data_IF_868206686120
#
_entry.id   IF_868206686120
#
_cell.length_a   1.000
_cell.length_b   1.000
_cell.length_c   1.000
_cell.angle_alpha   90.00
_cell.angle_beta   90.00
_cell.angle_gamma   90.00
#
_symmetry.space_group_name_H-M   'P 1'
#
loop_
_entity.id
_entity.type
_entity.pdbx_description
1 polymer ?
#
# COMPACT_ATOMS: atom_id res chain seq x y z
N UNK A 1 -6.78 -2.21 31.39
CA UNK A 1 -7.36 -2.09 29.81
C UNK A 1 -6.73 -2.54 28.73
N UNK A 2 -6.81 -3.70 28.37
CA UNK A 2 -5.95 -3.73 27.19
C UNK A 2 -6.13 -2.61 26.40
N UNK A 3 -4.76 -2.05 25.64
CA UNK A 3 -4.82 -1.09 24.46
C UNK A 3 -5.29 -1.78 23.24
N UNK A 4 -6.78 -1.59 23.12
CA UNK A 4 -7.35 -1.70 21.39
C UNK A 4 -6.32 -1.51 20.13
N UNK A 5 -5.69 -2.06 19.64
CA UNK A 5 -4.86 -1.83 18.39
C UNK A 5 -5.60 -1.28 17.03
N UNK A 6 -5.77 0.11 16.86
CA UNK A 6 -6.96 0.52 15.88
C UNK A 6 -6.29 0.20 14.59
N UNK A 7 -5.16 -0.51 14.16
CA UNK A 7 -4.22 -0.64 12.56
C UNK A 7 -5.28 -2.32 12.67
N UNK A 8 -6.18 -2.46 11.83
CA UNK A 8 -6.85 -3.64 10.96
C UNK A 8 -6.34 -3.78 9.50
N UNK A 9 -6.12 -5.07 9.23
CA UNK A 9 -5.90 -5.79 7.75
C UNK A 9 -6.96 -5.08 7.09
N UNK A 10 -6.30 -4.45 5.83
CA UNK A 10 -7.04 -4.07 4.86
C UNK A 10 -7.19 -2.12 5.06
N UNK A 11 -6.60 -1.53 6.15
CA UNK A 11 -6.98 -0.20 6.27
C UNK A 11 -5.93 0.10 5.34
N UNK A 12 -6.40 1.11 5.18
CA UNK A 12 -4.81 2.28 4.02
C UNK A 12 -4.29 3.41 4.96
N UNK A 13 -3.01 3.03 5.57
CA UNK A 13 -1.81 3.57 5.81
C UNK A 13 -1.06 4.38 5.29
N UNK A 14 -0.18 5.34 6.36
CA UNK A 14 0.98 5.88 6.24
C UNK A 14 2.24 5.23 6.54
N UNK A 15 3.18 4.44 6.16
CA UNK A 15 4.23 4.27 7.07
C UNK A 15 5.11 4.97 7.18
N UNK A 16 6.03 5.62 7.84
CA UNK A 16 7.42 6.38 7.61
C UNK A 16 8.44 5.44 7.97
N UNK A 17 9.79 4.82 7.23
CA UNK A 17 10.71 4.06 7.42
C UNK A 17 11.92 5.42 8.20
N UNK A 18 12.66 4.58 8.99
CA UNK A 18 14.33 5.17 9.15
C UNK A 18 15.31 3.90 8.27
N UNK A 19 16.36 4.73 7.97
CA UNK A 19 17.36 4.77 8.00
C UNK A 19 17.59 3.53 6.22
N UNK A 20 17.22 3.78 5.46
CA UNK A 20 16.84 5.31 4.67
C UNK A 20 15.45 5.49 5.07
N UNK A 21 15.05 7.15 5.11
CA UNK A 21 13.73 7.66 4.92
C UNK A 21 13.47 7.48 4.42
N UNK A 22 11.90 6.48 3.92
CA UNK A 22 10.97 6.35 2.94
C UNK A 22 9.74 6.61 3.91
N UNK A 23 8.65 7.48 3.19
CA UNK A 23 7.16 7.38 3.20
C UNK A 23 6.55 5.98 2.18
N UNK A 24 5.36 5.36 2.80
CA UNK A 24 4.69 4.29 1.65
C UNK A 24 3.28 4.46 2.72
N UNK A 25 2.90 4.25 1.12
CA UNK A 25 1.12 4.78 1.44
C UNK A 25 0.90 3.28 0.74
N UNK A 26 0.09 2.80 0.61
CA UNK A 26 -0.78 1.54 0.96
C UNK A 26 -1.94 0.83 1.82
N UNK A 27 -1.88 -0.63 1.42
CA UNK A 27 -2.78 -1.30 1.84
C UNK A 27 -1.97 -2.19 2.99
N UNK A 28 -2.28 -2.01 4.28
CA UNK A 28 -2.41 -2.96 5.51
C UNK A 28 -2.67 -4.05 4.94
N UNK A 29 -1.44 -5.72 5.31
CA UNK A 29 -1.86 -6.77 4.61
C UNK A 29 -1.56 -7.83 6.28
N UNK A 30 -0.73 -7.34 6.81
CA UNK A 30 -0.42 -7.99 8.06
C UNK A 30 0.39 -6.96 9.28
N UNK A 31 0.33 -7.62 11.10
CA UNK A 31 1.29 -6.41 11.34
C UNK A 31 1.25 -7.28 12.36
N UNK A 32 2.46 -7.35 13.51
CA UNK A 32 2.76 -8.12 13.97
C UNK A 32 3.95 -7.72 15.18
N UNK A 33 4.69 -8.46 15.59
CA UNK A 33 6.15 -7.84 16.67
C UNK A 33 7.33 -7.41 16.40
N UNK A 34 7.46 -8.17 14.66
CA UNK A 34 8.37 -8.41 14.10
C UNK A 34 8.12 -6.94 12.93
N UNK A 35 7.17 -6.87 12.42
CA UNK A 35 6.73 -6.07 11.59
C UNK A 35 5.81 -5.99 10.82
N UNK A 36 5.45 -5.23 9.42
CA UNK A 36 4.27 -5.27 8.72
C UNK A 36 4.30 -5.50 7.54
N UNK A 37 3.33 -6.66 6.81
CA UNK A 37 3.03 -6.55 5.43
C UNK A 37 2.40 -5.56 4.95
N UNK A 38 3.02 -4.72 3.86
CA UNK A 38 2.08 -3.92 3.30
C UNK A 38 1.98 -3.60 1.49
N UNK A 39 0.93 -3.32 0.87
CA UNK A 39 1.03 -3.21 -0.31
C UNK A 39 0.86 -1.62 -0.88
N UNK A 40 1.61 -1.23 -1.27
CA UNK A 40 2.00 0.33 -1.80
C UNK A 40 3.28 0.37 -2.39
N UNK A 41 3.21 1.98 -2.40
CA UNK A 41 3.67 2.27 -3.24
C UNK A 41 4.77 3.76 -2.63
N UNK A 42 5.83 4.19 -2.97
CA UNK A 42 6.38 5.30 -2.60
C UNK A 42 5.96 7.11 -2.57
N UNK A 43 5.54 7.32 -1.94
CA UNK A 43 5.11 8.59 -2.21
C UNK A 43 6.26 9.58 -2.40
N UNK A 44 7.21 10.00 -2.46
CA UNK A 44 8.34 10.79 -2.92
C UNK A 44 7.09 11.04 -4.70
N UNK A 45 7.69 10.09 -5.31
CA UNK A 45 7.10 10.20 -6.78
C UNK A 45 4.98 10.61 -6.71
N UNK A 46 4.70 10.67 -5.90
CA UNK A 46 3.24 10.88 -5.66
C UNK A 46 2.28 11.58 -6.82
N UNK A 47 2.99 12.58 -7.52
CA UNK A 47 2.27 13.28 -8.35
C UNK A 47 2.54 12.87 -9.80
N UNK A 48 3.79 12.14 -9.97
CA UNK A 48 3.57 11.24 -11.53
C UNK A 48 2.97 10.09 -10.77
N UNK A 49 2.82 9.45 -10.46
CA UNK A 49 1.86 8.45 -9.75
C UNK A 49 0.75 8.72 -10.14
N UNK A 50 0.19 9.34 -9.37
CA UNK A 50 -1.31 10.46 -9.84
C UNK A 50 -1.21 10.37 -11.72
N UNK A 51 -0.77 11.13 -12.37
CA UNK A 51 -0.53 11.07 -13.67
C UNK A 51 -0.18 9.96 -14.50
N UNK A 52 0.12 9.27 -14.40
CA UNK A 52 0.41 7.63 -14.84
C UNK A 52 -0.54 7.11 -14.84
N UNK A 53 -1.83 7.12 -13.25
CA UNK A 53 -2.96 6.33 -13.11
C UNK A 53 -4.19 7.22 -13.80
N UNK A 54 -4.48 8.46 -13.88
CA UNK A 54 -5.21 9.26 -14.59
C UNK A 54 -4.66 9.13 -16.41
N UNK A 55 -3.91 9.02 -16.42
CA UNK A 55 -3.55 8.53 -18.05
C UNK A 55 -3.55 7.25 -18.28
N UNK A 56 -4.01 6.48 -17.53
CA UNK A 56 -4.66 4.84 -18.13
C UNK A 56 -3.30 3.52 -17.94
N UNK A 57 -2.18 4.42 -17.89
CA UNK A 57 -0.62 4.05 -17.71
C UNK A 57 -0.32 3.42 -16.10
N UNK A 58 -1.79 2.71 -15.44
CA UNK A 58 -1.22 2.31 -14.09
C UNK A 58 -0.18 1.21 -13.69
N UNK A 59 -0.41 0.67 -14.77
CA UNK A 59 1.13 -0.04 -15.02
C UNK A 59 2.50 -0.22 -14.94
N UNK A 60 2.44 1.46 -14.90
CA UNK A 60 3.94 1.40 -15.02
C UNK A 60 4.28 2.23 -13.25
N UNK A 61 3.44 2.41 -12.50
CA UNK A 61 3.43 2.75 -11.33
C UNK A 61 4.22 1.61 -10.51
N UNK A 62 5.14 1.92 -9.33
CA UNK A 62 6.11 0.96 -8.85
C UNK A 62 5.31 0.39 -7.73
N UNK A 63 4.32 -0.46 -7.98
CA UNK A 63 3.17 -1.29 -6.57
C UNK A 63 3.71 -2.22 -6.21
N UNK A 64 4.30 -2.36 -4.98
CA UNK A 64 4.72 -3.47 -4.46
C UNK A 64 3.94 -4.01 -3.33
N UNK A 65 3.88 -5.15 -2.56
CA UNK A 65 4.02 -6.07 -1.57
C UNK A 65 5.15 -6.15 -0.73
N UNK A 66 5.37 -5.94 0.31
CA UNK A 66 6.63 -5.46 1.11
C UNK A 66 6.50 -5.96 2.23
N UNK A 67 7.32 -6.18 3.19
CA UNK A 67 7.52 -6.94 4.53
C UNK A 67 8.61 -5.73 4.90
N UNK A 68 8.00 -4.91 6.17
CA UNK A 68 8.68 -3.85 6.67
C UNK A 68 9.15 -4.07 8.18
N UNK A 69 10.27 -4.62 8.52
CA UNK A 69 10.64 -4.82 9.86
C UNK A 69 10.73 -3.79 10.62
N UNK A 70 10.30 -4.04 11.84
CA UNK A 70 9.41 -3.00 12.87
C UNK A 70 10.64 -2.18 13.44
N UNK A 71 11.89 -2.55 13.59
CA UNK A 71 13.18 -1.80 13.88
C UNK A 71 13.43 -0.88 12.70
N UNK A 72 12.60 -0.48 11.51
CA UNK A 72 12.63 0.18 10.23
C UNK A 72 11.52 1.48 10.88
N UNK A 73 10.69 1.03 11.23
CA UNK A 73 9.18 1.34 11.42
C UNK A 73 9.57 3.34 11.99
N UNK A 74 9.60 4.02 11.77
CA UNK A 74 9.66 5.64 12.63
C UNK A 74 7.76 5.74 13.28
N UNK A 75 7.53 5.38 12.47
CA UNK A 75 5.57 6.01 12.72
C UNK A 75 4.76 5.37 11.67
N UNK A 76 3.29 4.96 12.15
CA UNK A 76 2.64 4.31 11.17
C UNK A 76 1.33 5.30 11.28
N UNK A 77 0.43 5.92 10.68
CA UNK A 77 -0.77 6.30 10.82
C UNK A 77 -1.65 6.21 9.83
N UNK A 78 -3.24 5.75 10.10
CA UNK A 78 -4.49 5.77 9.59
C UNK A 78 -4.67 6.74 8.18
N UNK A 79 -4.66 6.50 7.04
CA UNK A 79 -5.20 7.35 5.96
C UNK A 79 -6.28 8.15 6.24
N UNK A 80 -6.55 9.07 6.99
CA UNK A 80 -7.55 9.62 7.41
C UNK A 80 -7.48 11.12 7.24
N UNK A 81 -8.57 11.76 6.55
CA UNK A 81 -8.90 13.18 6.62
C UNK A 81 -8.36 13.97 7.89
N UNK A 82 -7.82 15.17 7.80
CA UNK A 82 -7.34 15.74 8.69
C UNK A 82 -8.09 17.52 9.12
N UNK A 83 -8.77 17.72 10.01
CA UNK A 83 -8.92 19.21 10.14
C UNK A 83 -8.80 20.12 8.64
N UNK A 84 -9.57 20.12 7.89
CA UNK A 84 -9.48 20.58 6.77
C UNK A 84 -8.75 20.19 5.39
N UNK A 85 -8.18 18.56 5.36
CA UNK A 85 -7.36 18.11 4.56
C UNK A 85 -7.79 17.16 4.37
N UNK A 86 -8.30 16.74 3.02
CA UNK A 86 -8.43 15.40 2.40
C UNK A 86 -7.19 14.31 3.08
N UNK A 87 -7.47 12.74 3.23
CA UNK A 87 -6.79 11.97 3.34
C UNK A 87 -6.32 11.75 1.91
N UNK A 88 -4.89 10.68 1.38
CA UNK A 88 -4.64 10.39 0.55
C UNK A 88 -5.45 9.87 -0.23
N UNK A 89 -6.20 8.78 0.31
CA UNK A 89 -6.96 7.73 -0.71
C UNK A 89 -7.86 8.61 -1.24
N UNK A 90 -8.48 9.85 -0.79
CA UNK A 90 -9.39 10.87 -0.76
C UNK A 90 -9.19 11.42 -2.34
N UNK A 91 -7.98 12.08 -1.95
CA UNK A 91 -6.88 12.66 -3.17
C UNK A 91 -6.56 11.86 -3.96
N UNK A 92 -6.38 10.68 -4.12
CA UNK A 92 -5.95 9.75 -5.18
C UNK A 92 -7.59 9.41 -5.46
N UNK A 93 -8.43 9.21 -4.92
CA UNK A 93 -9.79 9.07 -6.09
C UNK A 93 -10.39 10.53 -6.55
N UNK A 94 -10.28 11.61 -6.17
CA UNK A 94 -11.05 12.83 -6.55
C UNK A 94 -9.86 13.34 -7.92
N UNK A 95 -8.95 12.95 -7.91
CA UNK A 95 -7.53 13.20 -8.65
C UNK A 95 -7.63 12.05 -10.40
N UNK A 96 -7.79 10.95 -9.96
CA UNK A 96 -7.84 9.97 -11.06
C UNK A 96 -8.87 9.09 -11.20
N UNK A 97 -9.91 9.22 -10.71
CA UNK A 97 -11.14 8.51 -10.85
C UNK A 97 -11.10 7.41 -10.32
N UNK A 98 -10.05 6.71 -9.64
CA UNK A 98 -10.40 5.41 -9.13
C UNK A 98 -10.36 5.00 -8.07
N UNK A 99 -10.51 3.82 -7.69
CA UNK A 99 -10.80 3.35 -6.01
C UNK A 99 -9.63 3.29 -5.78
N UNK A 100 -8.81 3.76 -4.55
CA UNK A 100 -7.33 3.16 -3.96
C UNK A 100 -7.64 1.91 -3.24
N UNK A 101 -8.33 1.37 -3.09
CA UNK A 101 -8.56 0.04 -2.31
C UNK A 101 -8.35 -0.94 -3.43
N UNK A 102 -9.26 -1.22 -4.85
CA UNK A 102 -8.96 -1.48 -5.87
C UNK A 102 -7.47 -1.42 -6.63
N UNK A 103 -7.25 -0.26 -6.63
CA UNK A 103 -6.07 -0.15 -7.21
C UNK A 103 -4.80 -0.58 -6.13
N UNK A 104 -5.34 -0.65 -5.08
CA UNK A 104 -4.16 -1.42 -3.96
C UNK A 104 -4.38 -2.72 -3.98
N UNK A 105 -5.16 -3.68 -4.27
CA UNK A 105 -5.81 -4.76 -4.14
C UNK A 105 -4.52 -5.89 -4.23
N UNK A 106 -4.05 -6.69 -3.67
CA UNK A 106 -3.23 -7.91 -4.17
C UNK A 106 -3.49 -8.50 -5.62
N UNK A 107 -2.45 -8.22 -6.11
CA UNK A 107 -2.79 -9.11 -7.55
C UNK A 107 -2.51 -10.26 -7.58
N UNK A 108 -4.06 -11.58 -7.40
CA UNK A 108 -3.88 -13.04 -7.48
C UNK A 108 -2.52 -13.25 -7.50
N UNK A 109 -2.43 -14.17 -6.79
CA UNK A 109 -0.97 -14.79 -7.17
C UNK A 109 -1.48 -15.59 -8.35
N UNK A 110 -0.43 -15.45 -9.20
CA UNK A 110 -0.34 -16.57 -10.25
C UNK A 110 -1.01 -17.84 -10.14
N UNK A 111 -2.32 -18.42 -10.33
CA UNK A 111 -2.55 -20.19 -10.07
C UNK A 111 -1.68 -20.75 -10.64
N UNK A 112 -0.92 -21.54 -9.39
CA UNK A 112 -0.14 -22.83 -9.63
C UNK A 112 -0.58 -23.45 -11.14
N UNK A 113 0.64 -22.98 -12.57
CA UNK A 113 0.37 -23.56 -13.20
C UNK A 113 0.18 -25.19 -13.09
N UNK A 114 -0.44 -26.17 -12.82
CA UNK A 114 -0.13 -27.59 -13.05
C UNK A 114 0.78 -28.08 -13.71
N UNK A 115 1.56 -28.79 -13.19
CA UNK A 115 3.28 -29.41 -14.00
C UNK A 115 2.19 -30.58 -15.39
N UNK A 116 2.90 -29.16 -16.55
CA UNK A 116 2.38 -29.96 -18.00
C UNK A 116 2.49 -31.17 -17.48
N UNK A 117 2.15 -32.81 -17.33
CA UNK A 117 2.49 -33.89 -18.00
C UNK A 117 2.94 -33.93 -19.36
N UNK A 118 4.44 -33.89 -19.42
CA UNK A 118 4.81 -34.00 -20.65
C UNK A 118 4.71 -35.34 -20.43
N UNK A 119 3.49 -36.14 -21.58
CA UNK A 119 2.88 -37.56 -21.87
C UNK A 119 4.55 -38.27 -22.66
N UNK A 120 4.77 -38.87 -22.75
CA UNK A 120 5.88 -40.14 -23.07
C UNK A 120 5.96 -39.66 -24.94
#
# INVERSE_FOLDING_TARGET
MPLTMPFQCGDLVVVILQGPRERIWGRLLGLDAAGLAIRGLDLTPWEEVLTLIRTGESDQVALGTRFLPMHRVEAMYLDEPSSGAPSLAQSFQDRTGQDPLAFLATPHPPKPTAPQRRKP
#
